data_IF_410642851737
#
_entry.id   IF_410642851737
#
_cell.length_a   1.000
_cell.length_b   1.000
_cell.length_c   1.000
_cell.angle_alpha   90.00
_cell.angle_beta   90.00
_cell.angle_gamma   90.00
#
_symmetry.space_group_name_H-M   'P 1'
#
loop_
_entity.id
_entity.type
_entity.pdbx_description
1 polymer ?
#
# COMPACT_ATOMS: atom_id res chain seq x y z
N UNK A 1 10.52 -1.79 22.31
CA UNK A 1 9.88 -2.18 23.48
C UNK A 1 9.84 -1.89 24.54
N UNK A 2 11.02 -3.11 25.23
CA UNK A 2 11.23 -3.03 26.38
C UNK A 2 11.85 -2.09 26.85
N UNK A 3 12.51 -1.36 26.14
CA UNK A 3 13.57 0.16 26.70
C UNK A 3 12.75 1.00 26.79
N UNK A 4 11.61 0.94 26.18
CA UNK A 4 10.72 1.98 26.39
C UNK A 4 10.01 1.96 28.12
N UNK A 5 9.67 0.50 27.89
CA UNK A 5 8.88 0.04 29.97
C UNK A 5 9.80 0.14 30.61
N UNK A 6 11.21 -0.10 30.44
CA UNK A 6 12.31 0.02 31.78
C UNK A 6 12.71 1.72 31.85
N UNK A 7 12.50 2.51 30.99
CA UNK A 7 12.60 3.90 31.05
C UNK A 7 11.54 4.97 31.51
N UNK A 8 9.99 3.99 31.02
CA UNK A 8 9.12 4.13 31.80
C UNK A 8 8.99 4.01 33.26
N UNK A 9 9.61 2.65 34.29
CA UNK A 9 9.64 2.61 35.47
C UNK A 9 10.85 3.25 36.11
N UNK A 10 12.18 3.72 35.50
CA UNK A 10 12.99 4.35 35.92
C UNK A 10 12.25 5.83 36.23
N UNK A 11 11.54 6.67 35.56
CA UNK A 11 10.93 8.03 35.60
C UNK A 11 9.73 7.72 36.64
N UNK A 12 8.92 6.46 37.18
CA UNK A 12 8.20 6.48 38.21
C UNK A 12 6.84 6.49 37.00
N UNK A 13 6.46 6.84 35.98
CA UNK A 13 5.39 7.05 34.78
C UNK A 13 4.38 5.94 35.74
N UNK A 14 3.07 6.00 35.74
CA UNK A 14 1.92 4.89 35.46
C UNK A 14 1.76 3.93 34.06
N UNK A 15 2.64 2.86 34.04
CA UNK A 15 2.60 2.34 32.43
C UNK A 15 1.49 1.63 32.11
N UNK A 16 0.41 1.76 33.24
CA UNK A 16 -1.16 1.29 32.84
C UNK A 16 -1.81 2.65 32.31
N UNK A 17 -2.02 2.93 32.88
CA UNK A 17 -2.48 4.71 32.65
C UNK A 17 -2.31 5.40 31.45
N UNK A 18 -0.74 5.39 31.55
CA UNK A 18 -0.18 5.38 30.16
C UNK A 18 -0.45 5.08 28.89
N UNK A 19 -0.38 3.33 28.92
CA UNK A 19 -0.83 2.96 27.88
C UNK A 19 -2.55 3.31 27.61
N UNK A 20 -3.17 2.86 28.63
CA UNK A 20 -4.73 3.15 28.77
C UNK A 20 -5.04 4.97 27.60
N UNK A 21 -4.38 5.39 28.02
CA UNK A 21 -4.64 6.65 26.97
C UNK A 21 -4.23 6.40 25.82
N UNK A 22 -2.75 5.86 25.67
CA UNK A 22 -2.46 5.70 24.02
C UNK A 22 -3.44 4.72 23.52
N UNK A 23 -3.84 3.88 23.92
CA UNK A 23 -4.94 3.09 23.08
C UNK A 23 -5.96 3.96 22.91
N UNK A 24 -6.66 4.62 24.11
CA UNK A 24 -7.95 5.38 23.79
C UNK A 24 -7.87 6.57 22.67
N UNK A 25 -6.56 7.03 22.21
CA UNK A 25 -5.94 8.05 21.17
C UNK A 25 -5.98 7.41 20.06
N UNK A 26 -5.32 6.28 20.32
CA UNK A 26 -5.46 5.23 18.64
C UNK A 26 -6.45 4.88 17.81
N UNK A 27 -7.59 4.52 19.04
CA UNK A 27 -9.01 4.46 18.95
C UNK A 27 -9.75 5.02 18.06
N UNK A 28 -9.52 6.25 18.30
CA UNK A 28 -10.18 7.82 18.04
C UNK A 28 -9.67 8.06 16.71
N UNK A 29 -7.73 7.87 16.62
CA UNK A 29 -7.83 8.31 15.33
C UNK A 29 -8.02 7.42 14.39
N UNK A 30 -7.87 5.69 14.67
CA UNK A 30 -9.01 4.86 13.88
C UNK A 30 -10.10 5.54 13.28
N UNK A 31 -10.72 5.63 14.01
CA UNK A 31 -12.21 6.20 13.60
C UNK A 31 -11.93 6.88 12.92
N UNK A 32 -11.21 8.40 13.27
CA UNK A 32 -11.06 9.15 11.86
C UNK A 32 -10.61 8.97 10.43
N UNK A 33 -9.88 8.26 10.35
CA UNK A 33 -9.03 7.74 9.17
C UNK A 33 -10.12 6.53 8.61
N UNK A 34 -10.90 5.84 9.05
CA UNK A 34 -12.53 4.47 8.93
C UNK A 34 -12.45 5.18 7.55
N UNK A 35 -13.54 6.64 7.23
CA UNK A 35 -14.14 7.00 6.31
C UNK A 35 -13.57 7.10 4.94
N UNK A 36 -12.21 7.62 4.95
CA UNK A 36 -11.47 7.50 3.76
C UNK A 36 -10.50 6.29 3.53
N UNK A 37 -10.70 5.02 4.42
CA UNK A 37 -10.12 4.14 4.16
C UNK A 37 -11.59 3.17 3.20
N UNK A 38 -12.47 3.28 3.52
CA UNK A 38 -13.51 2.60 3.32
C UNK A 38 -13.88 3.05 1.76
N UNK A 39 -13.30 4.65 1.52
CA UNK A 39 -13.56 4.76 0.65
C UNK A 39 -12.74 5.28 -0.70
N UNK A 40 -11.70 4.62 -0.33
CA UNK A 40 -10.94 4.10 -1.02
C UNK A 40 -10.91 2.76 -1.68
N UNK A 41 -11.27 1.88 -0.61
CA UNK A 41 -11.89 0.40 -1.07
C UNK A 41 -12.68 0.54 -1.84
N UNK A 42 -14.14 1.42 -1.52
CA UNK A 42 -15.17 1.20 -2.42
C UNK A 42 -14.50 1.68 -3.95
N UNK A 43 -13.52 2.71 -4.21
CA UNK A 43 -13.68 3.01 -5.73
C UNK A 43 -12.48 2.24 -6.33
N UNK A 44 -11.20 1.90 -5.28
CA UNK A 44 -11.00 -0.07 -5.88
C UNK A 44 -11.82 -0.95 -6.43
N UNK A 45 -12.73 -1.22 -5.89
CA UNK A 45 -13.62 -1.98 -5.96
C UNK A 45 -14.41 -2.49 -7.23
N UNK A 46 -14.89 -0.93 -6.93
CA UNK A 46 -15.88 -0.28 -8.12
C UNK A 46 -15.19 -0.23 -9.68
N UNK A 47 -13.46 0.05 -9.33
CA UNK A 47 -12.82 -0.02 -10.61
C UNK A 47 -12.54 -1.00 -11.31
N UNK A 48 -11.76 -2.21 -10.15
CA UNK A 48 -11.33 -3.54 -10.25
C UNK A 48 -12.74 -4.47 -11.47
N UNK A 49 -14.02 -3.82 -10.84
CA UNK A 49 -15.16 -4.56 -11.26
C UNK A 49 -15.86 -3.92 -12.41
N UNK A 50 -15.21 -2.66 -12.78
CA UNK A 50 -15.59 -2.16 -14.12
C UNK A 50 -15.82 -2.58 -15.50
N UNK A 51 -14.86 -3.74 -15.65
CA UNK A 51 -14.74 -4.65 -16.70
C UNK A 51 -13.29 -3.19 -17.22
N UNK A 52 -13.11 -2.03 -16.79
CA UNK A 52 -11.70 -1.73 -17.34
C UNK A 52 -10.50 -2.26 -17.71
N UNK A 53 -10.15 -3.12 -16.59
CA UNK A 53 -9.05 -3.94 -16.44
C UNK A 53 -8.93 -5.35 -17.72
N UNK A 54 -9.77 -5.48 -18.00
CA UNK A 54 -10.50 -6.62 -18.85
C UNK A 54 -10.19 -6.23 -20.43
N UNK A 55 -10.62 -4.75 -20.92
CA UNK A 55 -10.13 -3.84 -21.94
C UNK A 55 -8.98 -3.53 -21.87
N UNK A 56 -8.15 -3.59 -21.21
CA UNK A 56 -6.60 -2.70 -21.07
C UNK A 56 -6.04 -4.59 -21.93
N UNK A 57 -6.66 -5.67 -21.88
CA UNK A 57 -6.03 -6.59 -22.50
C UNK A 57 -5.69 -6.12 -24.28
N UNK A 58 -6.77 -4.88 -24.66
CA UNK A 58 -7.17 -5.21 -26.04
C UNK A 58 -6.02 -3.88 -26.22
N UNK A 59 -5.32 -3.22 -25.54
CA UNK A 59 -4.51 -1.71 -25.99
C UNK A 59 -2.44 -2.42 -26.25
N UNK A 60 -2.70 -3.72 -26.24
CA UNK A 60 -1.22 -3.75 -26.74
C UNK A 60 0.24 -3.96 -25.19
N UNK A 61 -0.31 -3.27 -24.11
CA UNK A 61 0.61 -3.16 -23.14
C UNK A 61 0.58 -4.55 -22.36
N UNK A 62 0.09 -5.91 -23.05
CA UNK A 62 0.81 -7.41 -22.62
C UNK A 62 2.23 -7.50 -23.05
N UNK A 63 2.71 -6.74 -23.93
CA UNK A 63 3.65 -6.98 -24.34
C UNK A 63 5.10 -7.53 -23.33
N UNK A 64 4.54 -5.85 -22.05
CA UNK A 64 5.58 -5.85 -20.89
C UNK A 64 4.78 -6.17 -19.71
N UNK A 65 3.49 -6.04 -19.74
CA UNK A 65 2.96 -6.35 -18.68
C UNK A 65 2.06 -7.13 -18.62
N UNK A 66 2.24 -8.39 -17.70
CA UNK A 66 0.60 -9.14 -17.53
C UNK A 66 -0.26 -8.10 -16.99
N UNK A 67 -1.96 -8.69 -16.85
CA UNK A 67 -3.04 -7.82 -16.40
C UNK A 67 -3.16 -7.96 -14.85
N UNK A 68 -2.72 -8.91 -14.37
CA UNK A 68 -2.65 -9.19 -13.39
C UNK A 68 -1.59 -8.34 -12.22
N UNK A 69 -0.60 -7.81 -13.14
CA UNK A 69 0.42 -6.80 -12.78
C UNK A 69 0.14 -5.59 -12.40
N UNK A 70 -0.66 -5.43 -13.46
CA UNK A 70 -1.14 -3.78 -13.87
C UNK A 70 -2.16 -3.74 -12.47
N UNK A 71 -2.83 -4.83 -12.60
CA UNK A 71 -3.64 -4.89 -11.09
C UNK A 71 -3.14 -4.64 -10.02
N UNK A 72 -1.72 -5.20 -9.56
CA UNK A 72 -1.13 -5.28 -8.45
C UNK A 72 -0.38 -4.05 -8.43
N UNK A 73 0.22 -3.67 -9.34
CA UNK A 73 0.56 -2.42 -9.63
C UNK A 73 -0.30 -0.53 -8.88
N UNK A 74 -2.02 -1.20 -9.31
CA UNK A 74 -2.77 -0.31 -9.23
C UNK A 74 -3.25 -0.58 -7.50
N UNK A 75 -3.27 -1.55 -7.03
CA UNK A 75 -3.80 -2.14 -5.82
C UNK A 75 -2.63 -2.03 -4.18
N UNK A 76 -1.48 -1.79 -5.17
CA UNK A 76 -0.57 -2.20 -4.10
C UNK A 76 0.06 -0.80 -3.35
N UNK A 77 -0.20 0.52 -3.82
CA UNK A 77 -0.19 1.72 -3.15
C UNK A 77 -1.76 2.11 -1.75
N UNK A 78 -2.91 1.58 -2.52
CA UNK A 78 -4.25 1.51 -1.68
C UNK A 78 -3.97 0.26 -0.73
N UNK A 79 -4.11 -0.78 -0.99
CA UNK A 79 -4.22 -2.50 0.02
C UNK A 79 -3.55 -3.23 -0.16
N UNK A 80 -2.54 -3.42 0.83
CA UNK A 80 -1.05 -4.41 0.88
C UNK A 80 -1.98 -5.81 0.56
N UNK A 81 -3.48 -6.12 1.12
CA UNK A 81 -3.61 -7.06 1.26
C UNK A 81 -4.75 -7.49 -0.34
N UNK A 82 -5.02 -6.36 -0.90
CA UNK A 82 -5.54 -6.84 -2.21
C UNK A 82 -4.59 -7.29 -2.97
N UNK A 83 -2.94 -6.65 -2.75
CA UNK A 83 -2.07 -6.51 -3.72
C UNK A 83 -1.43 -7.67 -3.78
N UNK A 84 -1.63 -8.27 -2.18
CA UNK A 84 -1.01 -9.93 -2.03
C UNK A 84 -1.72 -10.95 -2.37
N UNK A 85 -2.72 -10.48 -2.83
CA UNK A 85 -3.84 -11.85 -3.24
C UNK A 85 -3.86 -11.21 -4.90
N UNK A 86 -3.71 -10.40 -5.18
CA UNK A 86 -3.16 -10.37 -7.05
C UNK A 86 -1.91 -11.52 -7.18
N UNK A 87 -1.00 -10.67 -6.19
CA UNK A 87 0.65 -11.25 -6.47
C UNK A 87 0.47 -13.23 -6.38
N UNK A 88 -0.11 -13.82 -5.22
CA UNK A 88 -0.33 -14.94 -5.35
C UNK A 88 -1.44 -15.65 -6.68
N UNK A 89 -2.03 -15.03 -6.96
CA UNK A 89 -2.79 -14.96 -8.40
C UNK A 89 -1.96 -15.51 -9.05
N UNK A 90 -0.76 -14.35 -10.31
CA UNK A 90 0.67 -14.69 -10.25
C UNK A 90 0.98 -15.20 -10.51
N UNK A 91 1.50 -16.02 -9.13
CA UNK A 91 2.15 -17.22 -9.17
C UNK A 91 1.55 -18.25 -9.48
N UNK A 92 0.10 -18.11 -9.06
CA UNK A 92 -0.36 -19.93 -9.33
C UNK A 92 -0.90 -19.95 -10.83
N UNK A 93 -0.83 -18.63 -12.32
CA UNK A 93 -0.83 -18.63 -13.28
C UNK A 93 0.46 -19.00 -14.11
N UNK A 94 1.55 -18.43 -13.85
CA UNK A 94 2.69 -17.92 -13.88
C UNK A 94 3.66 -18.54 -13.58
N UNK A 95 4.08 -19.47 -12.25
CA UNK A 95 4.88 -19.49 -11.46
C UNK A 95 6.09 -18.67 -10.88
N UNK A 96 6.21 -18.67 -9.68
CA UNK A 96 7.07 -17.78 -8.72
C UNK A 96 7.99 -17.70 -9.05
N UNK A 97 8.94 -18.47 -9.92
CA UNK A 97 10.47 -18.31 -10.63
C UNK A 97 9.91 -17.44 -12.23
N UNK A 98 8.54 -17.11 -12.14
CA UNK A 98 8.47 -16.76 -14.07
C UNK A 98 9.27 -14.81 -13.86
N UNK A 99 9.48 -14.73 -14.60
CA UNK A 99 9.18 -13.06 -15.01
C UNK A 99 8.64 -12.24 -14.20
N UNK A 100 6.99 -12.97 -14.69
CA UNK A 100 5.91 -11.88 -13.88
C UNK A 100 5.71 -12.22 -12.36
N UNK A 101 6.31 -13.07 -11.86
CA UNK A 101 6.31 -13.82 -10.43
C UNK A 101 7.48 -13.00 -9.84
N UNK A 102 8.10 -13.26 -10.52
CA UNK A 102 9.43 -12.08 -9.95
C UNK A 102 9.17 -10.46 -9.37
N UNK A 103 8.66 -10.09 -11.12
CA UNK A 103 8.33 -8.63 -10.62
C UNK A 103 6.89 -8.06 -9.92
N UNK A 104 6.44 -9.36 -9.40
CA UNK A 104 5.22 -9.30 -8.77
C UNK A 104 5.41 -9.41 -6.86
N UNK A 105 6.54 -10.31 -6.48
CA UNK A 105 7.82 -10.51 -6.11
C UNK A 105 7.81 -9.14 -5.13
N UNK A 106 8.91 -8.25 -5.87
CA UNK A 106 9.43 -6.85 -6.02
C UNK A 106 8.57 -6.04 -5.88
N UNK A 107 7.65 -6.04 -6.85
CA UNK A 107 6.24 -5.00 -6.37
C UNK A 107 5.71 -4.66 -5.16
N UNK A 108 5.55 -6.27 -4.14
CA UNK A 108 5.05 -6.33 -2.76
C UNK A 108 6.17 -6.13 -1.90
N UNK A 109 7.42 -5.83 -2.44
CA UNK A 109 8.43 -5.89 -1.46
C UNK A 109 9.06 -3.96 -1.66
N UNK A 110 8.65 -3.36 -2.23
CA UNK A 110 9.39 -2.20 -2.59
C UNK A 110 8.87 -0.87 -2.28
N UNK A 111 7.66 -1.07 -1.55
CA UNK A 111 7.34 -0.05 -0.74
C UNK A 111 6.08 -0.59 -0.19
N UNK A 112 5.72 0.17 0.97
CA UNK A 112 4.08 0.04 1.52
C UNK A 112 3.18 0.94 0.98
N UNK A 113 1.95 0.77 1.60
CA UNK A 113 0.78 1.14 1.03
C UNK A 113 0.73 2.80 1.44
N UNK A 114 0.97 3.26 0.12
CA UNK A 114 1.36 4.80 0.25
C UNK A 114 0.16 5.83 0.57
N UNK A 115 -0.77 5.79 0.01
CA UNK A 115 -2.44 6.36 0.82
C UNK A 115 -2.82 6.16 2.41
N UNK A 116 -2.41 4.70 2.59
CA UNK A 116 -2.21 4.63 4.27
C UNK A 116 -1.38 5.76 4.85
N UNK A 117 -0.10 5.42 4.65
CA UNK A 117 0.91 5.97 5.51
C UNK A 117 0.66 7.60 4.99
N UNK A 118 0.51 8.10 3.78
CA UNK A 118 0.06 9.43 4.00
C UNK A 118 -1.37 10.38 4.99
N UNK A 119 -2.28 9.41 4.38
CA UNK A 119 -3.59 9.42 5.43
C UNK A 119 -3.63 9.33 6.91
N UNK A 120 -2.39 8.32 7.22
CA UNK A 120 -2.25 8.32 8.92
C UNK A 120 -0.79 10.04 9.16
N UNK A 121 -0.42 10.01 8.35
CA UNK A 121 0.52 11.06 8.68
C UNK A 121 -0.17 12.35 8.77
N UNK A 122 -1.07 12.58 7.41
CA UNK A 122 -1.49 13.84 7.87
C UNK A 122 -2.77 14.24 8.27
N UNK A 123 -3.57 12.89 9.31
CA UNK A 123 -4.29 12.94 10.05
C UNK A 123 -3.88 13.44 11.78
N UNK A 124 -2.54 13.31 11.78
CA UNK A 124 -1.85 13.53 12.56
C UNK A 124 -1.38 15.23 13.04
N UNK A 125 -0.86 15.51 11.96
CA UNK A 125 -0.69 16.75 11.16
C UNK A 125 -1.65 17.84 11.68
N UNK A 126 -3.01 16.95 11.70
CA UNK A 126 -3.37 18.71 11.49
C UNK A 126 -4.14 18.83 10.17
N UNK A 127 -3.44 19.04 9.19
CA UNK A 127 -3.01 20.04 8.44
C UNK A 127 -3.55 19.30 7.16
N UNK A 128 -5.24 19.44 6.93
CA UNK A 128 -5.63 19.24 5.20
C UNK A 128 -5.62 19.86 3.99
N UNK A 129 -4.42 20.47 4.15
CA UNK A 129 -4.01 21.80 2.90
C UNK A 129 -2.77 21.16 2.34
N UNK A 130 -2.47 19.75 2.75
CA UNK A 130 -1.86 19.38 1.92
C UNK A 130 -1.58 18.30 0.83
N UNK A 131 -2.74 17.91 0.25
CA UNK A 131 -2.67 17.33 -0.93
C UNK A 131 -1.70 16.96 -2.28
N UNK A 132 -0.91 18.35 -2.00
CA UNK A 132 0.25 18.12 -3.04
C UNK A 132 1.26 16.86 -2.58
N UNK A 133 1.29 16.57 -1.52
CA UNK A 133 2.01 15.60 -1.11
C UNK A 133 1.57 14.28 -2.34
N UNK A 134 0.30 14.24 -2.54
CA UNK A 134 0.29 13.15 -3.37
C UNK A 134 0.83 12.73 -4.75
N UNK A 135 1.15 13.65 -5.26
CA UNK A 135 1.44 14.08 -6.75
C UNK A 135 2.62 13.23 -6.72
N UNK A 136 4.09 14.05 -6.32
CA UNK A 136 5.17 13.22 -5.83
C UNK A 136 5.53 12.04 -5.69
N UNK A 137 4.28 11.27 -4.79
CA UNK A 137 4.29 10.31 -3.89
C UNK A 137 3.96 8.77 -5.16
N UNK A 138 2.95 9.51 -5.72
CA UNK A 138 2.22 8.59 -6.48
C UNK A 138 3.37 8.93 -8.02
N UNK A 139 4.20 9.64 -8.42
CA UNK A 139 5.46 9.82 -8.94
C UNK A 139 6.34 8.91 -8.60
N UNK A 140 6.13 8.47 -7.61
CA UNK A 140 7.65 8.21 -6.85
C UNK A 140 7.33 6.23 -7.25
N UNK A 141 6.10 5.93 -6.60
CA UNK A 141 5.60 4.81 -7.18
C UNK A 141 5.68 4.21 -8.51
N UNK A 142 5.02 5.12 -9.53
CA UNK A 142 5.31 5.09 -11.00
C UNK A 142 6.59 4.73 -11.64
N UNK A 143 8.09 5.74 -11.03
CA UNK A 143 9.27 5.32 -11.24
C UNK A 143 9.95 3.79 -10.29
N UNK A 144 9.16 4.11 -9.51
CA UNK A 144 9.53 2.33 -8.92
C UNK A 144 8.94 1.16 -9.94
N UNK A 145 8.09 1.37 -10.45
CA UNK A 145 7.66 0.16 -11.27
C UNK A 145 8.20 0.34 -12.77
N UNK A 146 8.74 1.41 -12.97
CA UNK A 146 9.28 1.33 -14.12
C UNK A 146 11.19 0.39 -13.96
N UNK A 147 11.49 1.13 -12.79
CA UNK A 147 12.89 0.70 -12.71
C UNK A 147 12.93 -0.87 -12.16
N UNK A 148 11.75 -1.69 -11.90
CA UNK A 148 12.17 -2.73 -11.10
C UNK A 148 11.41 -3.35 -12.51
N UNK A 149 10.23 -3.05 -13.85
CA UNK A 149 10.90 -3.70 -14.85
C UNK A 149 12.01 -3.66 -15.92
N UNK A 150 12.86 -2.55 -15.68
CA UNK A 150 14.07 -2.77 -15.70
C UNK A 150 15.37 -3.65 -15.61
N UNK A 151 15.09 -3.35 -14.43
CA UNK A 151 16.15 -4.26 -13.86
C UNK A 151 15.79 -5.98 -13.84
N UNK A 152 14.41 -6.18 -14.28
CA UNK A 152 14.05 -7.62 -14.31
C UNK A 152 13.91 -7.66 -15.86
N UNK A 153 14.41 -6.96 -16.16
CA UNK A 153 14.83 -7.23 -18.17
C UNK A 153 16.32 -7.09 -18.12
N UNK A 154 17.08 -7.02 -17.47
CA UNK A 154 18.37 -6.90 -17.53
C UNK A 154 19.12 -8.01 -17.14
N UNK A 155 18.65 -8.64 -15.99
CA UNK A 155 18.59 -10.01 -15.27
C UNK A 155 18.02 -11.18 -15.80
#
# INVERSE_FOLDING_TARGET
>A
IIIIFLFGLFKKVNLYESFSIGVEDSYRSLLKMFPSMLGIVLVLNVFLNSGIVEKMHLCGVEKFFCPELIIQMLTKPISWSSSLLTMTSIYKKYGVDSFYGKCATLIQNSFDTTFYVVITYLSALKSSKNSKILIPLFLANLLTYLFIAIIMRVL
#
